data_IF_371311983548
#
_entry.id   IF_371311983548
#
_cell.length_a   1.000
_cell.length_b   1.000
_cell.length_c   1.000
_cell.angle_alpha   90.00
_cell.angle_beta   90.00
_cell.angle_gamma   90.00
#
_symmetry.space_group_name_H-M   'P 1'
#
loop_
_entity.id
_entity.type
_entity.pdbx_description
1 polymer ?
#
# COMPACT_ATOMS: atom_id res chain seq x y z
N UNK A 1 8.23 34.50 -36.91
CA UNK A 1 9.30 34.41 -36.84
C UNK A 1 9.91 32.97 -37.31
N UNK A 2 9.93 32.69 -38.02
CA UNK A 2 10.11 31.36 -38.79
C UNK A 2 11.46 30.66 -38.71
N UNK A 3 11.58 29.78 -38.50
CA UNK A 3 13.14 28.58 -39.12
C UNK A 3 12.93 27.22 -38.77
N UNK A 4 12.39 27.18 -40.02
CA UNK A 4 13.29 25.34 -40.75
C UNK A 4 14.40 25.05 -40.38
N UNK A 5 14.69 23.90 -40.49
CA UNK A 5 15.95 23.42 -41.24
C UNK A 5 16.12 21.92 -41.11
N UNK A 6 16.33 21.66 -42.51
CA UNK A 6 15.70 20.43 -43.87
C UNK A 6 16.72 19.27 -43.04
N UNK A 7 16.59 18.02 -43.60
CA UNK A 7 16.89 16.88 -44.12
C UNK A 7 18.43 16.42 -44.12
N UNK A 8 18.81 15.51 -43.99
CA UNK A 8 20.04 15.05 -44.93
C UNK A 8 19.78 13.23 -44.76
N UNK A 9 19.73 12.99 -45.90
CA UNK A 9 19.72 11.60 -46.67
C UNK A 9 20.95 11.05 -46.74
N UNK A 10 21.48 9.65 -46.47
CA UNK A 10 22.40 9.37 -47.37
C UNK A 10 22.55 7.57 -46.62
N UNK A 11 22.02 6.71 -47.60
CA UNK A 11 22.31 6.21 -48.87
C UNK A 11 23.00 4.76 -48.33
N UNK A 12 22.33 3.63 -48.59
CA UNK A 12 23.58 2.70 -49.36
C UNK A 12 23.86 1.81 -48.52
N UNK A 13 24.13 0.47 -48.20
CA UNK A 13 24.56 -0.80 -49.11
C UNK A 13 24.45 -2.40 -48.63
N UNK A 14 23.38 -2.66 -49.55
CA UNK A 14 22.79 -4.10 -49.48
C UNK A 14 24.75 -5.15 -49.33
N UNK A 15 24.18 -5.96 -48.17
CA UNK A 15 24.96 -7.10 -48.33
C UNK A 15 24.28 -8.56 -48.10
N UNK A 16 24.04 -9.37 -49.32
CA UNK A 16 23.84 -10.55 -48.86
C UNK A 16 24.61 -11.55 -48.61
N UNK A 17 24.01 -12.47 -47.62
CA UNK A 17 24.84 -13.08 -47.09
C UNK A 17 24.02 -14.56 -46.26
N UNK A 18 23.70 -15.70 -47.36
CA UNK A 18 22.70 -16.28 -47.18
C UNK A 18 23.95 -17.48 -46.50
N UNK A 19 23.16 -17.91 -45.64
CA UNK A 19 23.52 -19.18 -44.53
C UNK A 19 22.27 -20.19 -43.86
N UNK A 20 22.09 -21.33 -44.19
CA UNK A 20 21.14 -21.97 -43.72
C UNK A 20 21.23 -22.58 -42.26
N UNK A 21 21.25 -22.03 -41.25
CA UNK A 21 20.80 -22.52 -40.36
C UNK A 21 19.79 -22.09 -39.17
N UNK A 22 19.19 -23.29 -38.76
CA UNK A 22 17.92 -22.92 -38.37
C UNK A 22 17.88 -22.38 -36.96
N UNK A 23 17.00 -21.15 -37.11
CA UNK A 23 16.86 -20.48 -35.61
C UNK A 23 15.75 -21.19 -35.17
N UNK A 24 15.41 -22.13 -34.21
CA UNK A 24 14.97 -22.09 -33.15
C UNK A 24 14.39 -20.77 -32.55
N UNK A 25 13.68 -19.66 -32.80
CA UNK A 25 12.72 -18.93 -32.17
C UNK A 25 12.61 -19.22 -31.00
N UNK A 26 12.72 -19.53 -29.86
CA UNK A 26 12.79 -19.80 -28.36
C UNK A 26 12.12 -18.26 -28.03
N UNK A 27 10.94 -18.33 -28.40
CA UNK A 27 9.82 -17.56 -27.76
C UNK A 27 10.62 -17.80 -25.65
N UNK A 28 11.16 -16.94 -25.31
CA UNK A 28 11.59 -17.15 -23.66
C UNK A 28 9.83 -15.71 -23.66
N UNK A 29 9.21 -17.21 -23.30
CA UNK A 29 7.92 -16.71 -22.43
C UNK A 29 8.48 -16.29 -21.07
N UNK A 30 9.41 -14.44 -20.77
CA UNK A 30 8.92 -14.04 -19.69
C UNK A 30 7.78 -14.53 -18.68
N UNK A 31 8.19 -15.17 -17.93
CA UNK A 31 7.66 -15.63 -16.60
C UNK A 31 7.34 -14.41 -16.03
N UNK A 32 6.60 -13.80 -15.94
CA UNK A 32 6.51 -12.86 -14.87
C UNK A 32 6.49 -13.54 -13.59
N UNK A 33 7.01 -13.96 -13.06
CA UNK A 33 7.58 -14.95 -11.45
C UNK A 33 6.88 -13.18 -10.46
N UNK A 34 5.50 -13.79 -10.69
CA UNK A 34 4.81 -12.87 -9.84
C UNK A 34 5.83 -12.86 -7.99
N UNK A 35 6.23 -12.13 -7.50
CA UNK A 35 6.89 -11.74 -6.56
C UNK A 35 5.89 -12.08 -5.53
N UNK A 36 6.79 -13.24 -4.77
CA UNK A 36 5.51 -14.13 -3.36
C UNK A 36 5.79 -13.13 -2.45
N UNK A 37 5.15 -12.23 -2.16
CA UNK A 37 5.11 -11.23 -1.15
C UNK A 37 5.16 -11.89 0.38
N UNK A 38 6.39 -12.10 0.93
CA UNK A 38 6.86 -12.87 1.74
C UNK A 38 6.09 -12.23 3.01
N UNK A 39 5.03 -12.28 3.13
CA UNK A 39 4.06 -11.69 4.84
C UNK A 39 4.77 -12.47 6.04
N UNK A 40 5.81 -11.74 6.49
CA UNK A 40 6.30 -11.73 8.04
C UNK A 40 6.24 -10.54 8.96
N UNK A 41 6.84 -11.25 10.18
CA UNK A 41 6.30 -10.38 11.43
C UNK A 41 5.25 -9.72 11.57
N UNK A 42 5.18 -8.63 11.86
CA UNK A 42 4.31 -8.20 12.46
C UNK A 42 2.80 -7.75 11.54
N UNK A 43 3.29 -7.71 10.19
CA UNK A 43 2.62 -8.19 8.64
C UNK A 43 2.07 -9.17 9.23
N UNK A 44 2.27 -10.57 9.43
CA UNK A 44 1.57 -11.54 9.54
C UNK A 44 0.75 -11.98 11.04
N UNK A 45 1.29 -11.18 11.82
CA UNK A 45 0.38 -11.10 12.87
C UNK A 45 -0.81 -10.17 12.68
N UNK A 46 -1.16 -9.30 11.36
CA UNK A 46 -1.81 -8.08 11.53
C UNK A 46 -3.18 -9.15 10.65
N UNK A 47 -2.50 -10.02 9.97
CA UNK A 47 -3.66 -10.68 8.71
C UNK A 47 -5.11 -11.12 9.79
N UNK A 48 -5.87 -10.85 8.76
CA UNK A 48 -7.35 -11.06 9.13
C UNK A 48 -8.19 -10.55 9.90
N UNK A 49 -9.69 -10.63 10.16
CA UNK A 49 -10.54 -9.92 11.10
C UNK A 49 -10.02 -8.84 12.31
N UNK A 50 -10.36 -7.68 12.11
CA UNK A 50 -10.59 -7.37 13.38
C UNK A 50 -11.54 -6.09 13.48
N UNK A 51 -11.87 -5.98 15.18
CA UNK A 51 -13.37 -4.70 15.24
C UNK A 51 -12.57 -3.40 16.26
N UNK A 52 -12.80 -2.49 16.31
CA UNK A 52 -12.47 -1.26 16.84
C UNK A 52 -13.97 -1.16 17.14
N UNK A 53 -14.33 -0.45 18.05
CA UNK A 53 -15.68 0.44 18.98
C UNK A 53 -15.02 1.82 19.23
N UNK A 54 -16.14 2.66 18.78
CA UNK A 54 -15.70 4.29 18.97
C UNK A 54 -15.94 4.55 20.64
N UNK A 55 -16.13 5.49 20.97
CA UNK A 55 -17.11 5.94 22.19
C UNK A 55 -17.80 5.71 22.38
N UNK A 56 -18.84 5.51 21.53
CA UNK A 56 -20.31 5.48 21.66
C UNK A 56 -20.84 3.60 21.07
N UNK A 57 -19.57 2.91 20.75
CA UNK A 57 -20.10 1.62 20.62
C UNK A 57 -20.08 0.97 19.05
N UNK A 58 -20.50 1.97 18.30
CA UNK A 58 -20.48 1.76 17.22
C UNK A 58 -19.08 1.03 16.46
N UNK A 59 -19.08 0.21 15.87
CA UNK A 59 -18.32 -1.14 15.11
C UNK A 59 -17.59 -0.55 14.34
N UNK A 60 -16.47 -0.56 13.48
CA UNK A 60 -15.41 -0.94 12.55
C UNK A 60 -14.89 -2.13 12.38
N UNK A 61 -14.97 -2.68 11.59
CA UNK A 61 -14.06 -3.88 10.65
C UNK A 61 -13.28 -3.22 9.58
N UNK A 62 -12.04 -4.00 10.63
CA UNK A 62 -10.92 -3.81 9.56
C UNK A 62 -10.41 -5.26 8.85
N UNK A 63 -9.80 -5.24 7.91
CA UNK A 63 -9.59 -6.81 7.34
C UNK A 63 -8.42 -6.48 6.69
N UNK A 64 -7.33 -7.36 7.31
CA UNK A 64 -6.27 -7.19 6.64
C UNK A 64 -5.80 -8.53 6.17
N UNK A 65 -5.74 -8.34 4.37
CA UNK A 65 -4.75 -9.05 3.54
C UNK A 65 -3.61 -8.54 2.87
N UNK A 66 -2.71 -9.83 3.65
CA UNK A 66 -1.25 -9.11 2.78
C UNK A 66 -0.98 -7.65 3.09
N UNK A 67 -0.67 -6.58 2.53
CA UNK A 67 -0.38 -5.19 2.64
C UNK A 67 -1.52 -4.60 2.30
N UNK A 68 -2.63 -5.30 2.15
CA UNK A 68 -4.44 -4.63 1.38
C UNK A 68 -5.10 -4.60 2.94
N UNK A 69 -5.86 -3.50 3.04
CA UNK A 69 -6.73 -2.83 4.53
C UNK A 69 -7.79 -2.71 4.25
N UNK A 70 -9.38 -3.69 3.95
CA UNK A 70 -10.46 -3.11 3.83
C UNK A 70 -11.24 -2.33 5.18
N UNK A 71 -11.07 -1.03 5.15
CA UNK A 71 -12.07 -0.42 6.62
C UNK A 71 -13.26 -0.09 6.05
N UNK A 72 -14.34 -0.60 6.77
CA UNK A 72 -15.85 -0.37 7.01
C UNK A 72 -16.46 -0.31 8.37
N UNK A 73 -16.68 1.62 8.40
CA UNK A 73 -17.24 1.77 9.50
C UNK A 73 -18.77 1.92 8.57
N UNK A 74 -19.71 2.38 10.42
CA UNK A 74 -21.11 2.40 9.84
C UNK A 74 -21.52 3.45 8.83
N UNK A 75 -20.43 4.46 8.91
CA UNK A 75 -20.95 5.52 7.85
C UNK A 75 -20.20 5.34 6.29
N UNK A 76 -18.73 5.09 6.09
CA UNK A 76 -18.16 4.87 5.60
C UNK A 76 -17.16 3.26 4.92
N UNK A 77 -16.67 3.75 3.99
CA UNK A 77 -15.83 2.01 3.57
C UNK A 77 -14.61 2.74 2.77
N UNK A 78 -13.19 1.77 3.23
CA UNK A 78 -11.81 2.44 2.77
C UNK A 78 -11.44 1.24 2.04
N UNK A 79 -10.64 1.18 1.10
CA UNK A 79 -9.42 0.32 0.32
C UNK A 79 -8.36 1.10 0.44
N UNK A 80 -7.36 0.48 1.11
CA UNK A 80 -6.24 1.11 1.40
C UNK A 80 -4.70 -0.11 1.60
N UNK A 81 -4.03 0.08 1.18
CA UNK A 81 -2.72 -0.42 1.06
C UNK A 81 -1.79 0.18 2.19
N UNK A 82 -1.15 -0.90 3.08
CA UNK A 82 -0.42 -0.31 3.83
C UNK A 82 1.52 -0.80 4.06
N UNK A 83 2.16 0.04 4.39
CA UNK A 83 3.13 -0.03 4.34
C UNK A 83 3.67 0.21 5.69
N UNK A 84 4.16 -0.95 6.39
CA UNK A 84 5.09 -1.00 7.90
C UNK A 84 6.31 -0.75 7.98
N UNK A 85 6.76 -0.12 8.96
CA UNK A 85 8.37 -0.05 9.53
C UNK A 85 8.17 -0.34 10.54
N UNK A 86 8.63 -1.78 11.02
CA UNK A 86 8.79 -2.54 12.42
C UNK A 86 9.92 -1.35 13.55
N UNK A 87 10.54 -0.97 12.81
CA UNK A 87 12.35 -0.16 13.54
C UNK A 87 12.26 1.23 13.83
N UNK A 88 10.41 1.78 13.44
CA UNK A 88 9.73 3.13 13.68
C UNK A 88 10.64 3.89 15.18
N UNK A 89 10.56 5.01 15.18
CA UNK A 89 10.97 5.21 16.32
C UNK A 89 10.15 6.97 16.71
N UNK A 90 9.35 6.84 17.98
CA UNK A 90 9.29 6.05 19.09
C UNK A 90 8.61 5.04 19.26
N UNK A 91 7.85 4.96 18.08
CA UNK A 91 6.59 3.41 17.60
C UNK A 91 6.97 3.09 16.78
N UNK A 92 6.41 2.03 16.36
CA UNK A 92 6.36 1.17 15.18
C UNK A 92 5.41 1.99 14.09
N UNK A 93 5.78 2.52 12.90
CA UNK A 93 5.11 3.21 11.60
C UNK A 93 4.15 1.86 10.77
N UNK A 94 3.15 2.87 10.53
CA UNK A 94 2.52 2.24 9.93
C UNK A 94 1.38 3.62 8.85
N UNK A 95 1.98 3.51 7.64
CA UNK A 95 1.72 4.65 6.64
C UNK A 95 0.11 3.81 5.81
N UNK A 96 -0.70 4.37 5.54
CA UNK A 96 -1.58 4.37 4.29
C UNK A 96 -1.90 4.71 3.63
N UNK A 97 -2.27 4.31 2.25
CA UNK A 97 -2.49 4.67 1.25
C UNK A 97 -3.98 4.43 0.25
N UNK A 98 -4.68 5.27 0.58
CA UNK A 98 -6.23 5.24 -0.19
C UNK A 98 -6.01 4.61 -1.47
N UNK A 99 -6.81 3.62 -1.57
CA UNK A 99 -6.81 3.57 -3.00
C UNK A 99 -7.35 3.90 -3.88
N UNK A 100 -6.97 4.46 -4.90
CA UNK A 100 -7.93 5.33 -5.92
C UNK A 100 -9.28 4.44 -6.59
N UNK A 101 -9.67 2.83 -6.09
CA UNK A 101 -11.06 2.44 -6.21
C UNK A 101 -11.67 2.35 -4.54
N UNK A 102 -10.77 3.09 -4.09
CA UNK A 102 -11.61 3.28 -2.26
C UNK A 102 -13.53 4.28 -2.46
N UNK A 103 -14.29 4.09 -1.64
CA UNK A 103 -15.65 4.39 -1.80
C UNK A 103 -15.20 6.05 -1.35
N UNK A 104 -14.54 6.33 -0.82
CA UNK A 104 -13.70 7.24 0.11
C UNK A 104 -12.60 7.35 0.05
N UNK A 105 -12.18 9.13 0.61
CA UNK A 105 -11.30 9.13 0.48
C UNK A 105 -10.28 8.91 -0.59
N UNK A 106 -10.41 8.64 -1.75
CA UNK A 106 -9.40 7.95 -3.06
C UNK A 106 -8.22 8.95 -2.85
N UNK A 107 -7.24 8.38 -2.79
CA UNK A 107 -5.87 9.12 -3.30
C UNK A 107 -5.10 9.56 -2.09
N UNK A 108 -5.88 9.24 -0.79
CA UNK A 108 -5.41 9.96 0.40
C UNK A 108 -4.42 9.09 1.05
N UNK A 109 -3.04 9.87 1.97
CA UNK A 109 -2.34 9.20 2.56
C UNK A 109 -2.39 9.71 3.89
N UNK A 110 -2.09 8.90 4.55
CA UNK A 110 -1.89 9.05 6.05
C UNK A 110 -0.82 8.07 6.71
N UNK A 111 -0.03 8.84 7.86
CA UNK A 111 0.82 8.58 8.31
C UNK A 111 0.31 7.94 9.86
N UNK A 112 0.81 6.78 10.00
CA UNK A 112 0.88 6.46 11.53
C UNK A 112 1.50 5.72 12.33
N UNK A 113 1.38 5.49 13.39
CA UNK A 113 1.64 4.38 14.79
C UNK A 113 1.29 3.39 14.78
N UNK A 114 2.05 2.16 15.28
CA UNK A 114 1.24 0.68 15.70
C UNK A 114 1.61 0.02 17.25
N UNK A 115 1.25 -0.52 17.41
CA UNK A 115 1.53 -1.22 18.23
C UNK A 115 0.90 -2.97 18.68
N UNK A 116 1.16 -3.83 19.13
CA UNK A 116 0.56 -4.94 19.95
C UNK A 116 0.46 -4.69 21.15
N UNK A 117 -0.41 -4.88 22.24
CA UNK A 117 -0.09 -5.05 23.57
C UNK A 117 -0.20 -6.26 23.92
N UNK A 118 0.14 -7.12 25.46
CA UNK A 118 0.37 -8.25 25.71
C UNK A 118 -0.95 -8.54 25.81
N UNK A 119 -2.47 -8.05 25.49
CA UNK A 119 -3.98 -8.75 25.51
C UNK A 119 -4.29 -8.80 24.36
N UNK A 120 -3.35 -9.19 23.25
CA UNK A 120 -3.80 -9.19 22.07
C UNK A 120 -4.47 -7.99 21.29
N UNK A 121 -4.47 -6.97 21.94
CA UNK A 121 -4.89 -5.49 21.16
C UNK A 121 -3.82 -5.46 19.98
N UNK A 122 -4.48 -4.80 19.26
CA UNK A 122 -3.64 -3.52 18.11
C UNK A 122 -4.24 -2.98 18.09
N UNK A 123 -3.35 -1.34 18.56
CA UNK A 123 -3.50 0.08 18.79
C UNK A 123 -2.69 0.29 17.52
N UNK A 124 -3.20 1.22 16.84
CA UNK A 124 -3.24 2.26 15.63
C UNK A 124 -3.52 3.55 15.69
N UNK A 125 -2.90 4.33 15.29
CA UNK A 125 -3.05 6.33 15.47
C UNK A 125 -2.61 6.20 14.13
N UNK A 126 -3.15 7.24 13.57
CA UNK A 126 -2.72 7.95 12.08
C UNK A 126 -3.43 9.41 12.42
N UNK A 127 -2.64 10.26 12.07
CA UNK A 127 -2.49 11.69 11.71
C UNK A 127 -3.87 12.04 10.50
N UNK A 128 -4.13 12.87 10.51
CA UNK A 128 -5.87 13.61 9.12
C UNK A 128 -4.66 14.11 8.91
N UNK A 129 -4.89 14.30 7.20
CA UNK A 129 -4.26 15.15 5.76
C UNK A 129 -2.75 15.53 6.25
N UNK A 130 -2.18 16.59 6.72
CA UNK A 130 -1.15 16.93 6.63
C UNK A 130 -0.77 17.22 8.02
N UNK A 131 -1.31 16.06 9.81
CA UNK A 131 -0.93 16.55 10.64
C UNK A 131 0.35 16.05 10.77
N UNK A 132 0.63 14.70 9.37
CA UNK A 132 1.58 14.22 9.60
C UNK A 132 1.90 12.64 10.79
N UNK A 133 2.98 12.30 11.06
CA UNK A 133 2.63 11.28 11.78
C UNK A 133 2.19 11.46 13.65
N UNK A 134 1.37 11.08 14.07
CA UNK A 134 1.08 10.86 15.38
C UNK A 134 2.58 10.48 16.63
N UNK A 135 2.61 11.22 17.69
CA UNK A 135 3.90 10.40 18.43
C UNK A 135 3.15 9.42 19.66
N UNK A 136 2.18 9.56 19.91
CA UNK A 136 1.16 8.77 20.46
C UNK A 136 -0.17 8.31 20.46
N UNK A 137 -0.80 7.48 21.11
CA UNK A 137 -1.96 7.05 20.87
C UNK A 137 -2.83 7.65 21.62
N UNK A 138 -3.17 8.86 21.21
CA UNK A 138 -4.04 9.91 21.47
C UNK A 138 -4.71 10.49 20.40
N UNK A 139 -6.08 10.06 20.73
CA UNK A 139 -7.17 10.60 19.11
C UNK A 139 -7.37 12.28 19.85
N UNK A 140 -6.71 13.42 19.07
CA UNK A 140 -6.49 14.98 18.92
C UNK A 140 -7.61 15.26 17.72
N UNK A 141 -8.75 15.28 17.91
CA UNK A 141 -9.49 15.68 17.11
C UNK A 141 -9.15 17.24 15.96
N UNK A 142 -9.34 16.45 14.43
CA UNK A 142 -8.95 17.23 13.69
C UNK A 142 -7.11 17.31 13.49
N UNK A 143 -6.63 16.49 14.10
CA UNK A 143 -5.13 15.85 13.98
C UNK A 143 -5.04 14.39 13.89
N UNK A 144 -5.23 13.90 14.97
CA UNK A 144 -5.17 12.26 15.12
C UNK A 144 -6.27 11.56 15.41
N UNK A 145 -6.42 10.26 14.90
CA UNK A 145 -7.53 8.86 15.32
C UNK A 145 -6.72 7.97 15.65
N UNK A 146 -7.15 7.75 17.07
CA UNK A 146 -7.08 6.14 17.49
C UNK A 146 -8.06 5.42 17.90
N UNK A 147 -7.37 3.86 17.50
CA UNK A 147 -7.99 2.59 17.34
C UNK A 147 -7.57 2.05 17.76
N UNK A 148 -8.19 0.90 19.01
CA UNK A 148 -8.06 0.01 19.35
C UNK A 148 -8.87 -1.04 18.84
N UNK A 149 -7.75 -2.24 18.57
CA UNK A 149 -8.42 -3.32 17.66
C UNK A 149 -8.26 -4.41 18.25
N UNK A 150 -9.76 -5.04 18.26
CA UNK A 150 -9.46 -6.77 18.20
C UNK A 150 -9.53 -7.89 17.54
N UNK A 151 -9.07 -8.89 17.72
CA UNK A 151 -9.26 -9.80 16.60
C UNK A 151 -10.29 -10.63 16.73
N UNK A 152 -10.42 -10.82 15.48
CA UNK A 152 -12.48 -11.02 15.62
C UNK A 152 -12.14 -12.80 15.34
N UNK A 153 -12.48 -13.61 16.41
CA UNK A 153 -12.52 -15.04 16.46
C UNK A 153 -13.52 -15.82 15.57
#
# INVERSE_FOLDING_TARGET
MSRHFRAAMVGSLLVLGMAPGGFCLRLALAQDKGEVLKIEGDLKTMQGQWISKDGQGAESVWNFKEEHVSLKTPARAYEMKIKLNAKGEPEKHIDFDVSESSPNAKGYKAQGIYKFTGDGTLKICFGDGDSGRPKDFKTDFGKSFSFDLKKKK
#
